data_IF_897134624854
#
_entry.id   IF_897134624854
#
_cell.length_a   1.000
_cell.length_b   1.000
_cell.length_c   1.000
_cell.angle_alpha   90.00
_cell.angle_beta   90.00
_cell.angle_gamma   90.00
#
_symmetry.space_group_name_H-M   'P 1'
#
loop_
_entity.id
_entity.type
_entity.pdbx_description
1 polymer ?
#
# COMPACT_ATOMS: atom_id res chain seq x y z
N UNK A 1 -0.04 1.23 7.76
CA UNK A 1 -1.30 2.24 7.38
C UNK A 1 -2.65 1.62 7.60
N UNK A 2 -3.73 1.89 8.23
CA UNK A 2 -5.00 1.02 8.67
C UNK A 2 -5.68 2.30 7.01
N UNK A 3 -6.23 1.07 6.17
CA UNK A 3 -7.11 1.55 5.01
C UNK A 3 -8.10 3.04 5.05
N UNK A 4 -9.03 3.21 6.69
CA UNK A 4 -9.62 3.86 6.48
C UNK A 4 -8.82 5.43 6.73
N UNK A 5 -7.11 5.56 7.26
CA UNK A 5 -6.40 6.73 7.53
C UNK A 5 -5.89 7.14 6.08
N UNK A 6 -5.99 6.45 5.07
CA UNK A 6 -5.94 6.09 3.78
C UNK A 6 -6.46 6.75 2.66
N UNK A 7 -8.01 6.35 3.20
CA UNK A 7 -9.36 6.56 2.24
C UNK A 7 -9.80 8.41 2.99
N UNK A 8 -9.30 8.46 4.33
CA UNK A 8 -9.31 9.99 4.54
C UNK A 8 -7.98 10.68 3.91
N UNK A 9 -7.41 10.10 4.08
CA UNK A 9 -6.11 10.81 3.41
C UNK A 9 -6.17 11.53 2.16
N UNK A 10 -6.54 10.37 1.13
CA UNK A 10 -6.65 10.70 0.02
C UNK A 10 -8.57 11.76 -0.32
N UNK A 11 -8.87 11.77 0.63
CA UNK A 11 -10.20 13.20 0.17
C UNK A 11 -9.37 14.34 0.50
N UNK A 12 -8.59 14.43 1.71
CA UNK A 12 -7.85 15.54 2.42
C UNK A 12 -6.75 16.21 1.32
N UNK A 13 -6.17 14.94 0.43
CA UNK A 13 -5.57 15.49 -0.43
C UNK A 13 -6.37 15.83 -1.58
N UNK A 14 -6.97 15.54 -2.06
CA UNK A 14 -7.75 15.80 -3.42
C UNK A 14 -8.09 17.60 -2.74
N UNK A 15 -8.99 17.76 -1.95
CA UNK A 15 -9.21 18.92 -0.90
C UNK A 15 -8.01 20.44 -1.18
N UNK A 16 -6.95 19.51 -0.72
CA UNK A 16 -5.54 20.17 -1.16
C UNK A 16 -5.13 20.59 -2.40
N UNK A 17 -5.20 19.71 -2.99
CA UNK A 17 -4.84 19.82 -4.63
C UNK A 17 -5.58 20.99 -5.08
N UNK A 18 -6.93 20.67 -5.12
CA UNK A 18 -7.94 21.72 -5.62
C UNK A 18 -7.54 23.21 -5.05
N UNK A 19 -7.76 23.63 -3.42
CA UNK A 19 -7.33 24.75 -3.09
C UNK A 19 -6.23 24.98 -3.61
N UNK A 20 -4.83 24.39 -3.33
CA UNK A 20 -3.24 24.68 -4.35
C UNK A 20 -3.65 25.48 -5.32
N UNK A 21 -4.44 24.62 -6.67
CA UNK A 21 -4.52 24.85 -7.67
C UNK A 21 -5.42 25.92 -7.75
N UNK A 22 -6.60 26.71 -7.03
CA UNK A 22 -7.14 27.67 -7.05
C UNK A 22 -6.53 28.82 -6.88
N UNK A 23 -6.24 28.53 -5.82
CA UNK A 23 -4.80 30.16 -4.94
C UNK A 23 -3.92 30.69 -6.01
N UNK A 24 -2.90 29.42 -6.87
CA UNK A 24 -1.83 29.72 -7.86
C UNK A 24 -2.62 30.39 -8.98
N UNK A 25 -3.74 29.94 -9.54
CA UNK A 25 -4.76 30.88 -10.86
C UNK A 25 -4.42 32.42 -10.32
N UNK A 26 -5.19 32.85 -9.06
CA UNK A 26 -5.08 34.25 -8.65
C UNK A 26 -3.67 35.06 -8.26
N UNK A 27 -2.91 33.54 -7.72
CA UNK A 27 -1.34 34.60 -7.30
C UNK A 27 -0.08 34.55 -8.20
N UNK A 28 -0.36 34.03 -9.63
CA UNK A 28 1.16 33.52 -10.47
C UNK A 28 2.22 32.60 -9.65
N UNK A 29 1.97 32.02 -8.96
CA UNK A 29 2.81 31.19 -8.29
C UNK A 29 1.97 29.62 -9.42
N UNK A 30 3.56 29.32 -9.38
CA UNK A 30 3.74 27.98 -10.16
C UNK A 30 3.45 26.60 -9.01
N UNK A 31 2.13 26.19 -9.38
CA UNK A 31 1.62 24.87 -9.22
C UNK A 31 2.44 24.23 -8.50
N UNK A 32 3.31 23.34 -9.26
CA UNK A 32 4.42 22.42 -9.28
C UNK A 32 5.37 22.76 -8.34
N UNK A 33 5.64 24.02 -8.38
CA UNK A 33 6.43 24.20 -6.77
C UNK A 33 5.86 24.65 -5.52
N UNK A 34 4.73 24.81 -5.38
CA UNK A 34 4.06 25.34 -4.41
C UNK A 34 3.31 23.68 -4.09
N UNK A 35 3.12 22.92 -4.35
CA UNK A 35 2.30 21.30 -4.17
C UNK A 35 3.35 20.85 -3.72
N UNK A 36 2.69 20.29 -2.31
CA UNK A 36 3.61 19.41 -1.44
C UNK A 36 3.20 17.64 -2.21
N UNK A 37 4.56 17.31 -2.63
CA UNK A 37 5.08 16.00 -2.86
C UNK A 37 3.95 14.74 -2.03
N UNK A 38 3.78 14.19 -2.30
CA UNK A 38 3.08 12.86 -2.09
C UNK A 38 3.97 11.87 -1.19
N UNK A 39 5.65 12.01 -1.86
CA UNK A 39 6.24 11.33 -1.09
C UNK A 39 7.15 12.35 0.26
N UNK A 40 6.79 13.34 0.01
CA UNK A 40 6.88 14.25 1.56
C UNK A 40 6.12 14.16 2.13
N UNK A 41 5.06 13.63 2.08
CA UNK A 41 3.86 13.33 3.10
C UNK A 41 4.01 12.05 4.16
N UNK A 42 5.02 11.31 4.17
CA UNK A 42 5.67 9.94 4.35
C UNK A 42 6.49 10.36 5.69
N UNK A 43 6.71 9.70 6.44
CA UNK A 43 7.68 9.84 7.63
C UNK A 43 9.09 8.76 6.52
N UNK A 44 9.89 9.55 7.07
CA UNK A 44 11.33 9.14 5.88
C UNK A 44 11.41 7.73 6.14
N UNK A 45 11.62 6.97 8.19
CA UNK A 45 12.00 5.86 8.44
C UNK A 45 11.38 4.66 7.63
N UNK A 46 9.42 5.33 7.55
CA UNK A 46 8.59 4.45 7.51
C UNK A 46 8.46 4.46 5.67
N UNK A 47 8.67 5.14 5.13
CA UNK A 47 9.20 5.20 3.28
C UNK A 47 10.01 4.38 3.18
N UNK A 48 11.67 4.29 3.97
CA UNK A 48 12.29 3.51 3.64
C UNK A 48 11.87 2.21 3.70
N UNK A 49 11.71 1.63 5.02
CA UNK A 49 10.91 0.30 5.39
C UNK A 49 10.41 -0.28 4.78
N UNK A 50 8.96 0.44 3.75
CA UNK A 50 8.67 0.07 3.33
C UNK A 50 9.03 -0.13 1.61
N UNK A 51 9.87 0.72 1.39
CA UNK A 51 10.67 0.13 -0.11
C UNK A 51 11.45 -0.84 0.19
N UNK A 52 12.15 -1.42 1.33
CA UNK A 52 12.78 -2.38 1.06
C UNK A 52 12.56 -3.54 1.39
N UNK A 53 11.31 -3.98 2.63
CA UNK A 53 10.34 -5.07 3.25
C UNK A 53 9.32 -5.17 1.76
N UNK A 54 8.38 -4.28 1.30
CA UNK A 54 7.17 -4.30 0.92
C UNK A 54 7.58 -4.65 -0.82
N UNK A 55 8.22 -3.09 -1.08
CA UNK A 55 8.38 -3.28 -3.02
C UNK A 55 9.43 -4.12 -3.20
N UNK A 56 10.71 -3.96 -2.60
CA UNK A 56 11.67 -4.15 -3.13
C UNK A 56 12.53 -3.25 -3.87
N UNK A 57 12.12 -1.59 -3.52
CA UNK A 57 12.41 -1.07 -4.79
C UNK A 57 13.59 -0.01 -3.69
N UNK A 58 14.41 0.45 -4.73
CA UNK A 58 15.32 1.77 -4.15
C UNK A 58 14.38 2.83 -3.63
N UNK A 59 14.68 3.67 -2.57
CA UNK A 59 13.63 5.33 -2.21
C UNK A 59 14.04 5.78 -2.96
N UNK A 60 15.11 6.17 -4.39
CA UNK A 60 15.04 7.05 -4.62
C UNK A 60 14.44 6.46 -6.25
N UNK A 61 14.27 5.65 -6.51
CA UNK A 61 13.15 5.38 -8.02
C UNK A 61 11.99 5.26 -7.39
N UNK A 62 11.66 5.42 -5.64
CA UNK A 62 10.30 5.67 -5.70
C UNK A 62 9.78 7.36 -5.75
N UNK A 63 8.27 7.55 -7.25
CA UNK A 63 7.99 8.73 -7.28
C UNK A 63 6.50 8.73 -6.77
N UNK A 64 5.86 10.25 -6.78
CA UNK A 64 4.70 10.31 -6.27
C UNK A 64 3.37 9.69 -7.08
N UNK A 65 3.71 9.28 -7.97
CA UNK A 65 2.68 8.77 -9.29
C UNK A 65 3.03 6.68 -8.51
N UNK A 66 4.01 6.32 -8.35
CA UNK A 66 4.22 5.07 -7.58
C UNK A 66 3.40 5.19 -6.31
N UNK A 67 3.70 5.97 -5.24
CA UNK A 67 3.06 5.91 -4.30
C UNK A 67 1.74 5.73 -4.18
N UNK A 68 1.19 6.68 -4.92
CA UNK A 68 -0.45 7.18 -5.45
C UNK A 68 -1.01 5.70 -5.73
N UNK A 69 -0.45 5.08 -6.70
CA UNK A 69 -0.65 3.86 -6.71
C UNK A 69 -0.96 2.60 -6.23
N UNK A 70 0.65 2.49 -4.84
CA UNK A 70 -0.09 2.12 -4.07
C UNK A 70 -0.52 2.36 -3.15
N UNK A 71 -0.93 3.70 -2.90
CA UNK A 71 -2.02 4.09 -2.18
C UNK A 71 -3.99 3.37 -2.84
N UNK A 72 -3.73 3.59 -3.89
CA UNK A 72 -4.65 3.00 -4.54
C UNK A 72 -4.83 1.94 -4.41
N UNK A 73 -4.05 1.37 -4.50
CA UNK A 73 -3.96 -0.25 -4.23
C UNK A 73 -4.66 -1.11 -3.01
N UNK A 74 -4.31 -0.21 -2.12
CA UNK A 74 -4.60 -0.76 -0.64
C UNK A 74 -5.82 -0.49 -0.71
N UNK A 75 -6.74 0.95 -1.28
CA UNK A 75 -7.92 1.80 -0.98
C UNK A 75 -9.06 0.68 -1.90
N UNK A 76 -8.61 0.50 -3.04
CA UNK A 76 -9.58 -0.40 -3.97
C UNK A 76 -9.71 -1.57 -4.00
N UNK A 77 -8.96 -2.75 -2.99
CA UNK A 77 -8.91 -3.24 -3.19
C UNK A 77 -9.79 -4.57 -2.67
N UNK A 78 -10.89 -3.70 -1.79
CA UNK A 78 -11.42 -4.21 -0.83
C UNK A 78 -13.14 -3.95 -0.69
N UNK A 79 -13.47 -3.45 -1.87
CA UNK A 79 -14.77 -3.98 -2.43
C UNK A 79 -14.94 -5.52 -2.75
N UNK A 80 -15.11 -5.86 -1.69
CA UNK A 80 -16.18 -7.26 -1.63
C UNK A 80 -14.73 -8.39 -1.30
N UNK A 81 -13.58 -8.23 -0.37
CA UNK A 81 -13.16 -9.46 -0.09
C UNK A 81 -12.42 -9.13 0.94
N UNK A 82 -13.23 -9.88 2.13
CA UNK A 82 -12.55 -10.20 3.83
C UNK A 82 -10.93 -10.77 3.22
N UNK A 83 -10.05 -10.20 3.94
CA UNK A 83 -8.73 -10.21 3.81
C UNK A 83 -8.76 -11.71 5.26
N UNK A 84 -7.96 -12.42 4.83
CA UNK A 84 -7.44 -13.15 6.33
C UNK A 84 -7.18 -12.16 7.58
N UNK A 85 -8.12 -11.92 8.55
CA UNK A 85 -7.73 -11.44 9.76
C UNK A 85 -6.11 -11.47 10.23
N UNK A 86 -5.49 -10.25 9.78
CA UNK A 86 -4.47 -10.05 9.36
C UNK A 86 -3.62 -10.03 10.64
N UNK A 87 -4.32 -9.36 11.54
CA UNK A 87 -4.38 -9.08 13.15
C UNK A 87 -4.33 -10.89 13.90
N UNK A 88 -4.79 -11.30 13.27
CA UNK A 88 -5.19 -13.41 13.82
C UNK A 88 -3.75 -14.11 12.84
N UNK A 89 -3.38 -13.76 11.95
CA UNK A 89 -2.47 -14.28 11.46
C UNK A 89 -1.06 -13.88 11.76
N UNK A 90 -0.72 -12.87 12.16
CA UNK A 90 0.75 -11.88 13.30
C UNK A 90 0.15 -12.44 14.58
N UNK A 91 -0.60 -12.64 14.82
CA UNK A 91 -0.50 -13.52 16.31
C UNK A 91 -0.41 -14.63 16.83
N UNK A 92 -0.64 -15.46 15.58
CA UNK A 92 -0.55 -17.33 15.60
C UNK A 92 0.79 -17.16 15.34
N UNK A 93 1.08 -16.66 14.26
CA UNK A 93 2.47 -17.12 12.90
C UNK A 93 3.67 -16.43 13.55
N UNK A 94 3.39 -15.20 14.36
CA UNK A 94 4.76 -14.47 14.31
C UNK A 94 5.37 -14.63 15.76
N UNK A 95 5.73 -15.40 16.16
CA UNK A 95 6.36 -15.98 17.28
C UNK A 95 7.93 -16.53 17.06
N UNK A 96 8.59 -15.93 18.46
CA UNK A 96 10.09 -16.05 18.43
C UNK A 96 10.27 -17.40 18.92
N UNK A 97 11.19 -18.18 18.16
CA UNK A 97 11.77 -19.55 18.56
C UNK A 97 12.15 -19.24 20.77
N UNK A 98 11.54 -19.42 21.24
CA UNK A 98 12.50 -19.23 22.73
C UNK A 98 13.36 -20.70 23.39
N UNK A 99 13.01 -21.68 22.07
CA UNK A 99 13.54 -22.79 22.72
C UNK A 99 15.41 -22.81 22.02
N UNK A 100 15.47 -21.55 20.98
CA UNK A 100 16.75 -21.53 21.02
C UNK A 100 17.60 -20.59 21.29
N UNK A 101 18.66 -20.94 22.03
CA UNK A 101 19.88 -20.62 22.93
C UNK A 101 20.60 -19.37 22.38
N UNK A 102 21.02 -19.62 21.00
CA UNK A 102 21.55 -18.41 20.00
C UNK A 102 20.36 -17.36 20.24
N UNK A 103 20.85 -16.34 20.19
CA UNK A 103 20.05 -14.97 20.46
C UNK A 103 20.04 -14.38 19.53
N UNK A 104 21.47 -13.94 18.57
CA UNK A 104 21.31 -14.01 17.06
C UNK A 104 20.95 -14.66 16.39
N UNK A 105 20.88 -16.04 16.28
CA UNK A 105 20.01 -16.56 15.46
C UNK A 105 18.86 -16.67 15.83
N UNK A 106 17.93 -16.48 16.90
CA UNK A 106 16.96 -16.52 17.33
C UNK A 106 16.25 -14.80 16.96
N UNK A 107 16.92 -13.94 16.73
CA UNK A 107 16.25 -12.46 16.32
C UNK A 107 16.52 -12.65 14.93
N UNK A 108 17.33 -13.10 14.55
CA UNK A 108 17.26 -13.33 12.75
C UNK A 108 16.44 -13.91 12.18
N UNK A 109 15.61 -15.12 13.07
CA UNK A 109 14.98 -15.94 12.44
C UNK A 109 14.07 -15.30 12.58
N UNK A 110 13.19 -14.71 13.50
CA UNK A 110 11.90 -13.71 13.65
C UNK A 110 11.48 -12.85 12.73
N UNK A 111 13.05 -11.96 12.76
CA UNK A 111 12.82 -11.09 11.77
C UNK A 111 12.76 -11.32 10.34
N UNK A 112 13.29 -12.51 9.66
CA UNK A 112 12.75 -13.15 8.84
C UNK A 112 11.48 -13.98 8.80
N UNK A 113 11.32 -14.41 9.36
CA UNK A 113 9.46 -14.91 9.77
C UNK A 113 8.75 -13.69 9.10
N UNK A 114 8.78 -12.44 10.02
CA UNK A 114 8.16 -11.33 10.23
C UNK A 114 7.92 -10.78 8.56
N UNK A 115 9.47 -10.65 7.72
CA UNK A 115 9.57 -10.57 5.99
C UNK A 115 8.85 -11.37 5.58
N UNK A 116 8.75 -12.92 5.84
CA UNK A 116 7.80 -13.87 4.74
C UNK A 116 6.42 -13.48 5.26
N UNK A 117 5.81 -13.37 6.66
CA UNK A 117 4.32 -13.50 6.66
C UNK A 117 3.68 -12.10 6.28
N UNK A 118 4.61 -10.86 5.63
CA UNK A 118 4.69 -9.50 4.98
C UNK A 118 4.37 -9.90 3.26
N UNK A 119 5.26 -10.48 3.11
CA UNK A 119 5.27 -10.81 1.61
C UNK A 119 4.14 -11.74 1.22
N UNK A 120 4.26 -12.67 2.08
CA UNK A 120 2.70 -13.75 2.18
C UNK A 120 1.63 -12.88 1.85
N UNK A 121 1.39 -12.10 2.54
CA UNK A 121 0.01 -10.80 2.84
C UNK A 121 -0.17 -10.20 1.23
N UNK A 122 1.07 -9.40 0.90
CA UNK A 122 0.99 -8.82 -0.06
C UNK A 122 0.81 -9.26 -1.12
N UNK A 123 1.49 -10.48 -1.09
CA UNK A 123 1.25 -11.56 -3.01
C UNK A 123 -0.06 -11.99 -2.55
N UNK A 124 -0.68 -12.51 -1.66
CA UNK A 124 -2.30 -12.79 -1.11
C UNK A 124 -3.22 -11.67 -1.76
N UNK A 125 -2.85 -10.26 -1.35
CA UNK A 125 -3.60 -9.18 -1.93
C UNK A 125 -3.65 -9.20 -3.44
N UNK A 126 -2.53 -9.24 -4.07
CA UNK A 126 -2.32 -9.33 -5.44
C UNK A 126 -2.74 -10.43 -6.59
N UNK A 127 -3.06 -11.33 -5.84
CA UNK A 127 -3.65 -12.49 -6.38
C UNK A 127 -4.86 -12.69 -6.61
N UNK A 128 -5.73 -12.02 -5.38
CA UNK A 128 -7.16 -12.19 -5.05
C UNK A 128 -7.47 -10.95 -5.68
N UNK A 129 -6.72 -9.88 -6.19
CA UNK A 129 -6.55 -8.23 -7.07
C UNK A 129 -7.44 -9.21 -9.01
N UNK A 130 -6.06 -9.82 -8.86
CA UNK A 130 -5.76 -10.31 -10.10
C UNK A 130 -7.39 -11.40 -10.79
N UNK A 131 -7.79 -12.06 -9.69
CA UNK A 131 -8.99 -13.22 -9.87
C UNK A 131 -10.10 -12.23 -9.87
N UNK A 132 -10.05 -10.91 -9.22
CA UNK A 132 -11.88 -10.50 -9.35
C UNK A 132 -11.16 -9.35 -10.50
N UNK A 133 -10.55 -8.89 -10.72
CA UNK A 133 -10.42 -8.57 -12.67
C UNK A 133 -10.51 -9.36 -13.46
N UNK A 134 -10.33 -10.32 -13.32
CA UNK A 134 -10.89 -11.93 -14.36
C UNK A 134 -12.53 -11.70 -14.21
N UNK A 135 -12.85 -12.01 -12.62
CA UNK A 135 -13.85 -12.23 -13.21
C UNK A 135 -14.67 -11.35 -13.29
N UNK A 136 -14.56 -9.74 -13.21
CA UNK A 136 -15.52 -8.69 -14.07
C UNK A 136 -15.42 -8.29 -15.30
N UNK A 137 -13.88 -8.88 -15.84
CA UNK A 137 -13.89 -9.05 -17.38
C UNK A 137 -14.56 -10.06 -18.32
N UNK A 138 -14.65 -11.05 -17.30
CA UNK A 138 -15.58 -12.47 -17.96
C UNK A 138 -16.98 -11.83 -18.07
N UNK A 139 -17.63 -11.49 -16.52
CA UNK A 139 -18.67 -11.10 -16.94
C UNK A 139 -19.33 -10.10 -17.80
N UNK A 140 -18.68 -9.33 -17.99
CA UNK A 140 -18.79 -8.17 -19.28
C UNK A 140 -18.47 -8.65 -20.50
N UNK A 141 -17.14 -9.81 -20.70
CA UNK A 141 -17.87 -10.32 -22.16
C UNK A 141 -19.09 -10.90 -22.36
N UNK A 142 -19.46 -11.97 -21.23
CA UNK A 142 -21.27 -12.46 -21.22
C UNK A 142 -21.66 -12.21 -21.83
N UNK A 143 -22.18 -10.56 -21.14
CA UNK A 143 -23.06 -9.68 -21.54
C UNK A 143 -23.37 -9.36 -23.09
N UNK A 144 -21.98 -9.21 -23.40
CA UNK A 144 -21.93 -8.97 -24.91
C UNK A 144 -21.79 -9.61 -25.74
N UNK A 145 -22.41 -10.80 -25.62
CA UNK A 145 -22.36 -11.91 -26.74
C UNK A 145 -23.92 -12.57 -26.86
N UNK A 146 -24.55 -11.93 -26.03
CA UNK A 146 -26.54 -11.51 -25.86
C UNK A 146 -27.37 -11.31 -26.75
N UNK A 147 -26.43 -10.14 -27.65
CA UNK A 147 -27.11 -9.08 -28.39
C UNK A 147 -26.77 -9.89 -29.75
#
# INVERSE_FOLDING_TARGET
MAREALVEWLKLRKEYEEYTKDRCKDGKEDVGAVMKSVKSSFDANVLETLCEVCWGVEQSRVTDDFLLEKIHEITDSFQNQELPDVKELFREELRMNMSNSDIDARMIEYFHLCNTLIKNVVSLVSLKKSVALRKSASSSSALFQKD
#
